data_IF_863912255129
#
_entry.id   IF_863912255129
#
_cell.length_a   1.000
_cell.length_b   1.000
_cell.length_c   1.000
_cell.angle_alpha   90.00
_cell.angle_beta   90.00
_cell.angle_gamma   90.00
#
_symmetry.space_group_name_H-M   'P 1'
#
loop_
_entity.id
_entity.type
_entity.pdbx_description
1 polymer ?
#
# COMPACT_ATOMS: atom_id res chain seq x y z
N UNK A 1 20.70 -14.93 -5.33
CA UNK A 1 18.77 -15.29 -4.55
C UNK A 1 18.37 -14.67 -5.89
N UNK A 2 17.16 -16.13 -6.04
CA UNK A 2 16.06 -15.84 -6.96
C UNK A 2 14.86 -14.93 -6.35
N UNK A 3 14.37 -14.10 -6.29
CA UNK A 3 12.91 -13.28 -5.98
C UNK A 3 11.70 -14.24 -6.07
N UNK A 4 11.03 -14.75 -4.62
CA UNK A 4 10.25 -15.49 -4.95
C UNK A 4 8.47 -15.73 -4.00
N UNK A 5 9.32 -14.54 -3.18
CA UNK A 5 7.62 -14.15 -2.02
C UNK A 5 7.22 -13.02 -2.50
N UNK A 6 8.26 -11.86 -2.58
CA UNK A 6 7.97 -10.49 -2.42
C UNK A 6 7.10 -10.31 -3.85
N UNK A 7 7.74 -10.63 -5.02
CA UNK A 7 6.98 -10.33 -6.41
C UNK A 7 5.51 -10.90 -6.23
N UNK A 8 5.22 -11.83 -5.81
CA UNK A 8 3.74 -12.30 -5.58
C UNK A 8 2.83 -11.02 -4.89
N UNK A 9 2.99 -10.24 -3.98
CA UNK A 9 2.46 -8.86 -3.58
C UNK A 9 2.57 -7.83 -4.05
N UNK A 10 4.11 -7.63 -4.69
CA UNK A 10 4.17 -6.66 -5.99
C UNK A 10 3.47 -6.72 -6.91
N UNK A 11 2.59 -7.71 -7.73
CA UNK A 11 2.02 -8.12 -8.38
C UNK A 11 0.48 -7.58 -8.19
N UNK A 12 0.25 -8.33 -6.80
CA UNK A 12 -1.26 -7.63 -6.45
C UNK A 12 -1.27 -6.79 -5.86
N UNK A 13 0.14 -5.81 -5.53
CA UNK A 13 -0.29 -4.34 -5.17
C UNK A 13 -0.39 -3.75 -6.35
N UNK A 14 0.19 -4.00 -7.82
CA UNK A 14 0.48 -3.21 -8.78
C UNK A 14 -1.07 -3.17 -9.53
N UNK A 15 -1.82 -4.35 -9.41
CA UNK A 15 -2.65 -4.17 -10.06
C UNK A 15 -4.01 -2.83 -9.34
N UNK A 16 -3.88 -3.26 -7.78
CA UNK A 16 -4.85 -2.26 -6.79
C UNK A 16 -4.42 -0.87 -7.22
N UNK A 17 -2.88 -0.64 -7.38
CA UNK A 17 -2.27 0.49 -7.71
C UNK A 17 -3.12 1.56 -9.08
N UNK A 18 -2.97 0.08 -10.14
CA UNK A 18 -3.36 0.84 -11.50
C UNK A 18 -4.62 1.34 -11.39
N UNK A 19 -5.68 0.00 -10.86
CA UNK A 19 -7.62 0.33 -10.27
C UNK A 19 -7.65 1.71 -9.97
N UNK A 20 -6.73 2.50 -8.53
CA UNK A 20 -6.74 3.34 -8.13
C UNK A 20 -6.55 4.87 -9.17
N UNK A 21 -5.17 4.77 -10.01
CA UNK A 21 -4.77 5.34 -10.93
C UNK A 21 -5.88 5.65 -11.67
N UNK A 22 -6.27 4.49 -12.43
CA UNK A 22 -7.50 4.87 -13.28
C UNK A 22 -8.67 5.55 -13.07
N UNK A 23 -9.18 5.57 -11.93
CA UNK A 23 -10.10 5.68 -10.70
C UNK A 23 -9.70 7.48 -10.90
N UNK A 24 -8.81 7.74 -10.72
CA UNK A 24 -8.18 9.46 -10.63
C UNK A 24 -8.58 10.16 -11.73
N UNK A 25 -7.66 9.48 -12.98
CA UNK A 25 -7.34 10.12 -14.12
C UNK A 25 -8.76 9.60 -14.82
N UNK A 26 -9.71 9.13 -14.28
CA UNK A 26 -11.21 9.06 -15.24
C UNK A 26 -11.90 10.47 -15.34
N UNK A 27 -11.90 10.61 -13.04
CA UNK A 27 -12.35 11.64 -13.22
C UNK A 27 -11.50 13.19 -13.26
N UNK A 28 -10.56 13.22 -13.21
CA UNK A 28 -9.85 14.52 -13.56
C UNK A 28 -10.17 14.46 -15.18
N UNK A 29 -10.34 13.96 -16.03
CA UNK A 29 -10.49 13.98 -17.27
C UNK A 29 -11.97 13.95 -17.85
N UNK A 30 -13.07 14.24 -17.14
CA UNK A 30 -14.38 14.11 -17.47
C UNK A 30 -14.66 15.68 -16.27
N UNK A 31 -13.88 16.20 -15.44
CA UNK A 31 -13.50 17.46 -14.78
C UNK A 31 -12.94 18.52 -15.93
N UNK A 32 -12.02 18.25 -16.59
CA UNK A 32 -11.48 19.36 -17.79
C UNK A 32 -10.04 19.68 -16.69
N UNK A 33 -9.63 18.91 -15.66
CA UNK A 33 -8.53 19.51 -14.46
C UNK A 33 -7.60 18.55 -14.93
N UNK A 34 -6.73 19.70 -15.19
CA UNK A 34 -4.99 19.56 -15.21
C UNK A 34 -4.35 19.48 -14.04
N UNK A 35 -4.26 19.89 -13.13
CA UNK A 35 -3.62 19.37 -11.47
C UNK A 35 -4.42 19.98 -10.59
N UNK A 36 -3.84 20.15 -9.20
CA UNK A 36 -4.63 19.45 -8.14
C UNK A 36 -5.96 18.76 -8.42
N UNK A 37 -7.36 19.22 -7.25
CA UNK A 37 -8.17 18.78 -7.05
C UNK A 37 -9.55 19.49 -8.19
N UNK A 38 -9.32 20.83 -8.20
CA UNK A 38 -10.56 21.75 -8.88
C UNK A 38 -11.27 22.15 -7.39
N UNK A 39 -10.80 22.00 -6.16
CA UNK A 39 -11.82 22.51 -5.13
C UNK A 39 -13.44 20.87 -5.36
N UNK A 40 -12.97 20.16 -5.46
CA UNK A 40 -13.70 19.04 -5.90
C UNK A 40 -13.36 17.62 -4.63
N UNK A 41 -14.90 17.47 -3.91
CA UNK A 41 -14.11 16.83 -2.84
C UNK A 41 -14.16 15.10 -3.32
N UNK A 42 -14.64 14.76 -4.35
CA UNK A 42 -14.60 13.16 -5.01
C UNK A 42 -13.28 13.30 -5.46
N UNK A 43 -12.71 14.13 -6.42
CA UNK A 43 -11.23 14.31 -7.14
C UNK A 43 -9.99 14.10 -5.52
N UNK A 44 -10.25 15.16 -4.92
CA UNK A 44 -9.44 14.88 -4.23
C UNK A 44 -9.21 13.87 -3.21
N UNK A 45 -10.80 13.06 -2.84
CA UNK A 45 -10.54 12.16 -2.06
C UNK A 45 -9.95 10.64 -2.88
N UNK A 46 -9.94 10.73 -4.51
CA UNK A 46 -9.75 9.68 -5.64
C UNK A 46 -7.99 9.46 -5.62
N UNK A 47 -7.77 10.97 -4.95
CA UNK A 47 -6.09 11.23 -5.01
C UNK A 47 -5.51 10.98 -3.97
N UNK A 48 -6.30 10.52 -2.85
CA UNK A 48 -5.75 10.50 -1.43
C UNK A 48 -5.95 8.92 -1.35
N UNK A 49 -6.71 8.11 -1.92
CA UNK A 49 -6.61 6.81 -1.63
C UNK A 49 -5.65 6.26 -2.77
N UNK A 50 -5.33 6.73 -4.17
CA UNK A 50 -4.51 6.26 -4.81
C UNK A 50 -3.29 6.76 -3.94
N UNK A 51 -2.52 8.26 -3.81
CA UNK A 51 -1.48 8.33 -2.98
C UNK A 51 -1.05 7.67 -1.77
N UNK A 52 -2.19 7.51 -1.11
CA UNK A 52 -1.59 6.22 -0.03
C UNK A 52 -1.55 5.19 -0.26
N UNK A 53 -2.43 4.39 -1.59
CA UNK A 53 -1.79 3.16 -2.22
C UNK A 53 0.06 3.06 -2.43
N UNK A 54 -0.15 4.16 -3.23
CA UNK A 54 1.41 4.70 -3.61
C UNK A 54 2.57 4.29 -2.98
N UNK A 55 2.22 5.60 -1.36
CA UNK A 55 3.19 5.32 -0.47
C UNK A 55 3.23 4.40 0.31
N UNK A 56 2.70 3.48 0.63
CA UNK A 56 2.53 2.47 1.61
C UNK A 56 2.93 1.29 1.10
N UNK A 57 2.46 1.30 -0.48
CA UNK A 57 3.20 -0.14 -1.03
C UNK A 57 4.51 0.17 -1.56
N UNK A 58 4.99 1.06 -1.68
CA UNK A 58 6.57 1.34 -1.81
C UNK A 58 7.26 1.06 -1.04
N UNK A 59 7.13 1.48 0.26
CA UNK A 59 7.42 1.64 1.40
C UNK A 59 7.71 0.11 1.69
N UNK A 60 6.46 -0.82 1.83
CA UNK A 60 6.44 -2.06 2.52
C UNK A 60 7.03 -2.93 1.43
N UNK A 61 7.12 -2.69 0.25
CA UNK A 61 7.69 -3.57 -1.13
C UNK A 61 9.48 -3.88 -0.94
N UNK A 62 9.85 -2.31 -0.82
CA UNK A 62 11.25 -2.12 -0.75
C UNK A 62 11.64 -2.68 0.56
N UNK A 63 11.32 -2.52 1.75
CA UNK A 63 11.18 -3.29 2.95
C UNK A 63 11.93 -4.97 2.93
N UNK A 64 10.22 -5.48 1.99
CA UNK A 64 10.51 -6.82 1.80
C UNK A 64 11.23 -7.69 1.20
N UNK A 65 11.35 -6.87 0.06
CA UNK A 65 12.75 -6.99 -1.11
C UNK A 65 14.15 -7.06 -0.58
N UNK A 66 14.32 -5.75 0.47
CA UNK A 66 15.57 -6.38 1.09
C UNK A 66 15.70 -7.44 1.81
N UNK A 67 14.58 -7.36 2.54
CA UNK A 67 14.48 -8.49 3.77
C UNK A 67 14.80 -9.88 2.68
N UNK A 68 13.75 -10.13 2.11
CA UNK A 68 14.03 -11.41 1.19
C UNK A 68 15.55 -11.71 0.02
N UNK A 69 15.82 -10.54 -0.02
CA UNK A 69 17.48 -10.49 -0.24
C UNK A 69 18.37 -11.00 0.61
N UNK A 70 18.49 -10.54 2.06
CA UNK A 70 19.36 -11.17 2.89
C UNK A 70 18.85 -12.26 3.68
N UNK A 71 17.92 -12.92 3.00
CA UNK A 71 17.46 -14.24 3.45
C UNK A 71 16.00 -14.78 4.43
N UNK A 72 15.71 -13.42 4.95
CA UNK A 72 14.42 -13.48 5.68
C UNK A 72 13.79 -14.52 5.70
N UNK A 73 13.00 -15.03 6.51
CA UNK A 73 12.34 -16.39 6.28
C UNK A 73 11.34 -16.39 5.48
N UNK A 74 10.53 -16.77 4.96
CA UNK A 74 9.36 -16.81 3.89
C UNK A 74 8.07 -16.42 4.63
N UNK A 75 7.52 -17.40 5.61
CA UNK A 75 6.67 -17.10 6.63
C UNK A 75 6.41 -15.39 6.91
N UNK A 76 7.44 -14.63 7.50
CA UNK A 76 7.30 -13.43 7.92
C UNK A 76 7.25 -12.57 6.61
N UNK A 77 7.59 -12.66 5.27
CA UNK A 77 7.39 -12.48 3.96
C UNK A 77 5.94 -12.06 3.86
N UNK A 78 5.36 -13.58 3.68
CA UNK A 78 4.16 -13.82 3.87
C UNK A 78 3.07 -13.08 4.82
N UNK A 79 3.80 -12.75 5.93
CA UNK A 79 2.88 -12.21 7.34
C UNK A 79 2.52 -10.38 6.31
N UNK A 80 4.01 -9.69 6.28
CA UNK A 80 4.33 -8.44 5.88
C UNK A 80 3.38 -8.43 4.25
N UNK A 81 3.36 -9.37 3.10
CA UNK A 81 2.72 -9.00 2.37
C UNK A 81 1.60 -9.06 1.96
N UNK A 82 0.84 -9.92 3.06
CA UNK A 82 -0.44 -10.52 3.30
C UNK A 82 -1.56 -8.88 3.75
N UNK A 83 -0.99 -8.60 5.07
CA UNK A 83 -1.03 -7.39 6.16
C UNK A 83 -0.90 -6.06 4.97
N UNK A 84 -0.11 -6.04 3.77
CA UNK A 84 -0.58 -4.87 3.39
C UNK A 84 -1.59 -5.13 1.96
N UNK A 85 -1.56 -6.40 1.60
CA UNK A 85 -2.61 -6.40 0.69
C UNK A 85 -4.23 -6.77 1.51
N UNK A 86 -4.24 -6.55 2.58
CA UNK A 86 -5.37 -6.50 3.22
C UNK A 86 -5.67 -4.58 3.74
N UNK A 87 -4.35 -4.00 3.64
CA UNK A 87 -4.60 -2.62 4.34
C UNK A 87 -4.80 -2.21 2.69
N UNK A 88 -4.69 -2.19 1.66
CA UNK A 88 -4.82 -1.80 0.07
C UNK A 88 -6.34 -2.21 -0.15
N UNK A 89 -6.93 -3.02 0.51
CA UNK A 89 -8.00 -3.30 -0.26
C UNK A 89 -9.37 -2.45 0.79
N UNK A 90 -8.94 -2.65 2.12
CA UNK A 90 -9.95 -1.97 3.16
C UNK A 90 -9.85 -0.07 3.02
N UNK A 91 -8.78 -0.08 2.92
CA UNK A 91 -8.56 1.37 2.88
C UNK A 91 -9.61 2.31 2.00
N UNK A 92 -9.64 2.11 0.51
CA UNK A 92 -10.21 2.94 -0.45
C UNK A 92 -11.60 2.93 0.16
N UNK A 93 -12.29 1.76 0.78
CA UNK A 93 -13.56 1.63 1.39
C UNK A 93 -13.78 2.42 2.65
N UNK A 94 -12.96 2.17 3.33
CA UNK A 94 -13.18 3.21 4.91
C UNK A 94 -12.91 5.00 4.51
N UNK A 95 -11.58 5.53 3.71
CA UNK A 95 -11.78 6.91 3.23
C UNK A 95 -12.98 7.20 2.39
N UNK A 96 -13.67 7.74 3.50
CA UNK A 96 -15.08 8.84 3.03
C UNK A 96 -14.80 10.57 3.48
N UNK A 97 -15.27 10.96 2.80
CA UNK A 97 -15.16 12.53 2.78
C UNK A 97 -15.96 13.33 3.91
N UNK A 98 -16.84 12.70 4.12
CA UNK A 98 -17.92 12.79 5.44
C UNK A 98 -17.70 12.09 6.67
N UNK A 99 -16.39 10.88 6.78
CA UNK A 99 -16.43 10.28 7.77
C UNK A 99 -15.00 9.87 8.17
N UNK A 100 -14.32 10.47 8.85
CA UNK A 100 -12.64 10.21 9.15
C UNK A 100 -12.55 9.00 10.07
N UNK A 101 -13.76 8.55 10.99
CA UNK A 101 -13.67 7.95 11.85
C UNK A 101 -13.96 6.37 11.46
N UNK A 102 -14.54 6.31 10.22
CA UNK A 102 -14.35 4.76 9.57
C UNK A 102 -13.55 3.64 9.99
N UNK A 103 -14.02 2.49 10.58
CA UNK A 103 -13.29 1.34 11.07
C UNK A 103 -12.79 1.12 10.36
N UNK A 104 -12.75 0.79 8.57
CA UNK A 104 -12.15 0.28 7.57
C UNK A 104 -10.47 1.39 7.52
N UNK A 105 -10.56 2.85 7.64
CA UNK A 105 -9.77 3.33 7.23
C UNK A 105 -8.62 2.99 8.52
N UNK A 106 -8.95 2.97 9.94
CA UNK A 106 -7.79 2.12 10.87
C UNK A 106 -7.52 1.06 10.60
N UNK A 107 -8.57 0.34 10.39
CA UNK A 107 -7.81 -1.56 9.74
C UNK A 107 -7.02 -0.99 8.39
N UNK A 108 -7.10 -0.41 7.21
CA UNK A 108 -5.93 0.10 6.39
C UNK A 108 -4.67 0.81 6.77
N UNK A 109 -4.96 1.52 7.60
CA UNK A 109 -3.60 2.46 8.36
C UNK A 109 -2.75 1.21 8.90
N UNK A 110 -3.60 0.43 10.21
CA UNK A 110 -2.92 -0.32 10.54
C UNK A 110 -2.44 -1.42 10.43
N UNK A 111 -2.68 -2.13 9.73
CA UNK A 111 -2.46 -3.23 8.69
C UNK A 111 -1.08 -2.96 7.91
N UNK A 112 -1.12 -1.63 7.11
CA UNK A 112 0.44 -1.54 6.41
C UNK A 112 1.39 -1.25 7.87
N UNK A 113 1.00 -0.51 8.95
CA UNK A 113 1.85 -0.27 9.98
C UNK A 113 2.62 -1.80 10.09
N UNK A 114 1.85 -2.46 10.84
CA UNK A 114 2.09 -3.86 11.22
C UNK A 114 3.04 -4.71 9.96
N UNK A 115 2.43 -4.37 8.95
CA UNK A 115 3.18 -5.05 7.56
C UNK A 115 5.00 -4.28 7.56
N UNK A 116 4.82 -3.09 7.80
CA UNK A 116 6.13 -2.34 7.69
C UNK A 116 6.60 -2.40 8.96
N UNK A 117 6.58 -2.69 10.48
CA UNK A 117 7.38 -3.06 11.54
C UNK A 117 7.62 -4.67 11.79
N UNK A 118 6.85 -5.37 10.85
CA UNK A 118 7.45 -6.73 10.54
C UNK A 118 8.51 -7.16 9.47
N UNK A 119 8.21 -6.59 8.51
CA UNK A 119 9.13 -6.38 7.48
C UNK A 119 11.10 -5.36 7.88
N UNK A 120 10.51 -4.89 8.76
CA UNK A 120 11.87 -3.49 9.31
C UNK A 120 12.31 -5.01 10.74
N UNK A 121 11.46 -5.70 11.14
CA UNK A 121 12.15 -6.32 12.29
C UNK A 121 12.89 -7.82 11.63
N UNK A 122 12.24 -8.18 10.20
CA UNK A 122 13.42 -9.15 9.22
C UNK A 122 14.17 -8.05 9.30
N UNK A 123 14.54 -7.36 8.36
CA UNK A 123 15.62 -6.84 8.29
C UNK A 123 16.47 -6.60 9.99
N UNK A 124 16.42 -5.92 10.57
CA UNK A 124 17.12 -5.84 11.67
C UNK A 124 17.82 -6.82 12.27
N UNK A 125 17.24 -8.00 12.21
CA UNK A 125 17.26 -9.41 12.62
C UNK A 125 18.63 -10.48 11.62
N UNK A 126 18.20 -10.05 10.11
CA UNK A 126 19.35 -10.06 9.55
C UNK A 126 20.67 -8.98 9.31
N UNK A 127 20.43 -8.24 9.69
CA UNK A 127 21.44 -7.18 9.55
C UNK A 127 21.94 -7.97 10.78
N UNK A 128 21.87 -7.89 11.86
CA UNK A 128 22.78 -8.83 13.20
C UNK A 128 22.75 -9.79 13.59
N UNK A 129 22.33 -11.00 12.65
CA UNK A 129 23.09 -12.22 12.60
C UNK A 129 22.70 -12.67 11.16
N UNK A 130 23.68 -12.28 10.33
CA UNK A 130 23.44 -12.42 9.14
C UNK A 130 23.97 -13.74 8.16
#
# INVERSE_FOLDING_TARGET
MVFSVTPIYALTVAVIWLTLWFRVTALRNAMGQSIGDGSDPQLLLRIRQHGNCADWAAFVLILMILAEGMGAPALYLHISGGLLVIGRIAHPFGLKVENAGHPLRYVGNGTNILAALNAMACLGVNILDP
#
